data_IF_290149997641
#
_entry.id   IF_290149997641
#
_cell.length_a   1.000
_cell.length_b   1.000
_cell.length_c   1.000
_cell.angle_alpha   90.00
_cell.angle_beta   90.00
_cell.angle_gamma   90.00
#
_symmetry.space_group_name_H-M   'P 1'
#
loop_
_entity.id
_entity.type
_entity.pdbx_description
1 polymer ?
#
# COMPACT_ATOMS: atom_id res chain seq x y z
N UNK A 1 -3.33 -30.31 -7.31
CA UNK A 1 -3.24 -29.72 -6.03
C UNK A 1 -4.00 -28.54 -6.70
N UNK A 2 -5.05 -28.16 -6.36
CA UNK A 2 -5.69 -26.67 -6.52
C UNK A 2 -4.58 -25.65 -5.97
N UNK A 3 -4.30 -24.28 -6.79
CA UNK A 3 -2.99 -23.25 -6.56
C UNK A 3 -3.35 -22.60 -5.61
N UNK A 4 -2.56 -22.15 -5.14
CA UNK A 4 -2.95 -20.76 -3.53
C UNK A 4 -3.92 -20.28 -4.01
N UNK A 5 -4.24 -19.79 -5.32
CA UNK A 5 -5.05 -18.54 -5.39
C UNK A 5 -6.52 -19.26 -4.99
N UNK A 6 -6.54 -20.32 -6.19
CA UNK A 6 -7.89 -21.62 -6.33
C UNK A 6 -8.48 -21.58 -5.03
N UNK A 7 -7.05 -22.02 -3.91
CA UNK A 7 -8.01 -22.58 -2.91
C UNK A 7 -8.29 -20.74 -1.98
N UNK A 8 -7.88 -19.36 -2.45
CA UNK A 8 -8.14 -18.22 -1.87
C UNK A 8 -9.60 -18.03 -2.59
N UNK A 9 -9.52 -18.02 -3.84
CA UNK A 9 -11.25 -18.48 -4.76
C UNK A 9 -11.84 -18.91 -3.67
N UNK A 10 -12.15 -20.24 -3.66
CA UNK A 10 -12.89 -21.04 -2.80
C UNK A 10 -13.16 -20.57 -1.36
N UNK A 11 -11.99 -19.95 -0.68
CA UNK A 11 -12.36 -18.98 0.95
C UNK A 11 -13.52 -18.03 0.28
N UNK A 12 -13.04 -17.16 -0.67
CA UNK A 12 -14.47 -16.00 -0.87
C UNK A 12 -16.04 -16.45 -1.02
N UNK A 13 -15.77 -17.77 -2.00
CA UNK A 13 -17.21 -18.85 -2.25
C UNK A 13 -17.70 -19.16 -1.38
N UNK A 14 -17.05 -19.70 -0.08
CA UNK A 14 -17.45 -19.91 1.11
C UNK A 14 -18.09 -19.13 2.09
N UNK A 15 -17.88 -17.83 1.82
CA UNK A 15 -18.19 -16.82 2.95
C UNK A 15 -17.39 -16.45 3.58
N UNK A 16 -15.82 -17.05 3.82
CA UNK A 16 -14.82 -17.07 4.92
C UNK A 16 -14.01 -15.56 4.28
N UNK A 17 -14.32 -15.21 3.02
CA UNK A 17 -13.70 -13.63 2.88
C UNK A 17 -14.16 -13.12 2.49
N UNK A 18 -14.84 -11.85 2.56
CA UNK A 18 -15.75 -11.05 1.43
C UNK A 18 -14.95 -10.58 -0.19
N UNK A 19 -13.57 -10.43 0.54
CA UNK A 19 -12.57 -10.18 -0.55
C UNK A 19 -11.62 -11.01 -0.46
N UNK A 20 -10.40 -10.97 -1.40
CA UNK A 20 -9.67 -11.89 -1.90
C UNK A 20 -8.41 -10.70 -2.41
N UNK A 21 -7.35 -10.54 -2.17
CA UNK A 21 -5.82 -10.05 -2.61
C UNK A 21 -5.03 -10.74 -2.20
N UNK A 22 -3.62 -10.04 -2.81
CA UNK A 22 -2.40 -10.07 -2.74
C UNK A 22 -1.45 -9.09 -2.17
N UNK A 23 -0.02 -9.61 -1.82
CA UNK A 23 0.50 -8.79 -1.10
C UNK A 23 2.08 -8.90 -1.72
N UNK A 24 3.02 -7.90 -2.16
CA UNK A 24 4.39 -7.23 -2.60
C UNK A 24 3.86 -8.22 -4.01
N UNK A 25 3.13 -7.96 -5.28
CA UNK A 25 3.46 -8.76 -5.91
C UNK A 25 3.37 -7.64 -7.30
N UNK A 26 4.57 -7.65 -7.80
CA UNK A 26 4.94 -6.79 -8.99
C UNK A 26 4.34 -7.05 -10.22
N UNK A 27 4.64 -6.29 -11.30
CA UNK A 27 3.44 -6.24 -12.23
C UNK A 27 3.55 -7.60 -13.43
N UNK A 28 4.45 -8.08 -13.33
CA UNK A 28 5.10 -9.48 -13.94
C UNK A 28 4.04 -10.53 -13.03
N UNK A 29 4.04 -10.41 -12.27
CA UNK A 29 3.04 -11.42 -11.02
C UNK A 29 1.64 -11.47 -10.86
N UNK A 30 1.39 -10.18 -10.71
CA UNK A 30 0.03 -9.48 -11.32
C UNK A 30 -0.45 -10.10 -12.71
N UNK A 31 0.64 -10.27 -13.83
CA UNK A 31 0.20 -10.56 -15.36
C UNK A 31 -0.13 -12.03 -15.13
N UNK A 32 0.59 -12.51 -14.79
CA UNK A 32 0.78 -14.34 -14.66
C UNK A 32 -0.51 -14.27 -14.21
N UNK A 33 -0.94 -14.15 -12.83
CA UNK A 33 -2.22 -14.28 -12.07
C UNK A 33 -3.18 -13.78 -12.56
N UNK A 34 -3.77 -12.56 -13.20
CA UNK A 34 -4.60 -12.32 -14.43
C UNK A 34 -5.06 -13.30 -15.16
N UNK A 35 -3.76 -14.40 -15.59
CA UNK A 35 -4.29 -15.12 -17.21
C UNK A 35 -4.76 -16.26 -16.50
N UNK A 36 -5.10 -16.53 -14.87
CA UNK A 36 -5.56 -17.81 -14.61
C UNK A 36 -6.83 -17.56 -13.31
N UNK A 37 -6.62 -16.74 -12.74
CA UNK A 37 -7.67 -16.30 -11.64
C UNK A 37 -8.93 -16.09 -12.55
N UNK A 38 -9.99 -16.35 -11.67
CA UNK A 38 -11.51 -16.43 -12.12
C UNK A 38 -12.01 -15.31 -11.34
N UNK A 39 -11.61 -15.32 -9.92
CA UNK A 39 -11.87 -14.07 -9.18
C UNK A 39 -10.31 -12.79 -9.27
N UNK A 40 -10.42 -12.16 -9.87
CA UNK A 40 -9.16 -11.19 -9.79
C UNK A 40 -9.19 -10.78 -8.38
N UNK A 41 -7.46 -10.43 -8.15
CA UNK A 41 -7.10 -9.30 -6.82
C UNK A 41 -7.96 -8.71 -6.52
N UNK A 42 -8.65 -8.38 -5.48
CA UNK A 42 -9.37 -6.92 -4.88
C UNK A 42 -8.48 -6.01 -4.87
N UNK A 43 -7.24 -6.45 -4.39
CA UNK A 43 -6.06 -5.77 -3.77
C UNK A 43 -4.75 -5.98 -3.83
N UNK A 44 -3.76 -5.33 -3.96
CA UNK A 44 -2.57 -5.69 -4.10
C UNK A 44 -1.97 -4.62 -3.01
N UNK A 45 -0.93 -5.31 -1.87
CA UNK A 45 -1.06 -4.54 -0.82
C UNK A 45 0.99 -4.54 -1.05
N UNK A 46 1.17 -3.06 -1.09
CA UNK A 46 2.94 -3.00 -1.35
C UNK A 46 3.94 -1.98 -0.69
N UNK A 47 4.62 -1.41 -0.65
CA UNK A 47 5.60 -0.35 -0.26
C UNK A 47 5.24 0.54 -1.32
N UNK A 48 4.55 1.52 -0.39
CA UNK A 48 4.39 3.14 -1.49
C UNK A 48 4.94 4.58 -0.92
N UNK A 49 5.76 4.94 -0.64
CA UNK A 49 6.32 6.39 -0.21
C UNK A 49 6.87 7.31 -1.16
N UNK A 50 6.99 8.22 -1.06
CA UNK A 50 7.78 9.65 -1.89
C UNK A 50 8.76 9.18 -2.49
N UNK A 51 9.64 8.47 -1.75
CA UNK A 51 11.06 7.35 -2.38
C UNK A 51 10.48 6.87 -3.13
N UNK A 52 9.78 5.71 -3.03
CA UNK A 52 9.59 4.57 -4.22
C UNK A 52 7.50 4.50 -4.25
N UNK A 53 7.73 5.40 -5.40
CA UNK A 53 5.88 6.15 -5.47
C UNK A 53 5.57 4.80 -6.67
N UNK A 54 6.09 3.64 -7.18
CA UNK A 54 5.67 2.29 -8.01
C UNK A 54 4.56 2.65 -8.67
N UNK A 55 4.94 3.87 -9.39
CA UNK A 55 4.31 4.17 -10.42
C UNK A 55 3.23 3.35 -11.75
N UNK A 56 4.25 2.60 -12.64
CA UNK A 56 3.86 1.86 -13.10
C UNK A 56 2.76 0.38 -12.85
N UNK A 57 3.23 -0.16 -11.58
CA UNK A 57 2.28 -0.87 -10.77
C UNK A 57 1.20 -0.24 -10.39
N UNK A 58 1.35 0.88 -10.13
CA UNK A 58 -0.17 1.77 -9.78
C UNK A 58 -0.52 1.79 -10.80
N UNK A 59 -0.44 1.97 -12.10
CA UNK A 59 -1.34 2.41 -13.40
C UNK A 59 -1.52 1.40 -13.65
N UNK A 60 -1.09 -0.02 -13.55
CA UNK A 60 -1.58 -1.50 -14.19
C UNK A 60 -2.73 -1.99 -13.00
N UNK A 61 -2.07 -1.43 -11.97
CA UNK A 61 -3.24 -2.20 -10.90
C UNK A 61 -4.68 -0.89 -11.25
N UNK A 62 -4.74 0.23 -11.36
CA UNK A 62 -6.01 1.11 -11.85
C UNK A 62 -6.42 0.64 -12.94
N UNK A 63 -5.38 0.11 -14.22
CA UNK A 63 -6.10 -0.26 -15.51
C UNK A 63 -7.02 -1.44 -15.42
N UNK A 64 -6.43 -2.47 -14.47
CA UNK A 64 -7.19 -3.71 -13.93
C UNK A 64 -8.00 -3.85 -12.83
N UNK A 65 -8.70 -2.66 -12.15
CA UNK A 65 -9.41 -2.51 -11.34
C UNK A 65 -9.06 -2.78 -9.90
N UNK A 66 -7.79 -3.39 -9.95
CA UNK A 66 -7.01 -3.76 -8.68
C UNK A 66 -6.55 -2.24 -7.42
N UNK A 67 -7.13 -2.54 -6.36
CA UNK A 67 -6.66 -1.30 -5.88
C UNK A 67 -5.53 -1.48 -4.94
N UNK A 68 -4.80 -0.14 -4.64
CA UNK A 68 -3.03 -0.58 -4.13
C UNK A 68 -3.50 -0.12 -3.13
N UNK A 69 -2.92 -0.44 -1.80
CA UNK A 69 -2.74 -0.54 -0.47
C UNK A 69 -1.15 -0.57 0.02
N UNK A 70 -1.35 0.87 0.07
CA UNK A 70 0.79 1.40 0.66
C UNK A 70 0.89 0.92 1.97
N UNK A 71 2.12 -0.14 2.53
CA UNK A 71 2.59 -0.34 3.44
C UNK A 71 3.39 0.85 3.34
N UNK A 72 3.89 0.56 4.81
CA UNK A 72 5.45 1.16 5.12
C UNK A 72 5.43 3.09 4.81
N UNK A 73 4.25 3.77 4.45
CA UNK A 73 4.21 4.89 3.95
C UNK A 73 5.24 6.13 4.45
N UNK A 74 5.65 5.96 5.52
CA UNK A 74 6.84 6.48 6.13
C UNK A 74 8.68 5.96 5.81
N UNK A 75 8.63 5.05 5.35
CA UNK A 75 10.00 4.30 5.51
C UNK A 75 10.15 3.34 6.37
N UNK A 76 9.34 2.65 6.81
CA UNK A 76 9.45 1.88 7.73
C UNK A 76 10.17 2.05 8.43
N UNK A 77 10.44 3.50 9.29
CA UNK A 77 11.51 4.09 10.37
C UNK A 77 11.59 2.75 11.55
N UNK A 78 12.51 2.74 12.04
CA UNK A 78 12.38 1.87 13.05
C UNK A 78 12.72 0.17 13.09
N UNK A 79 12.33 -0.25 11.73
CA UNK A 79 12.46 -1.69 11.17
C UNK A 79 13.93 -1.96 10.75
N UNK A 80 14.37 -2.98 11.29
CA UNK A 80 15.52 -3.37 10.55
C UNK A 80 16.04 -3.02 9.31
N UNK A 81 14.61 -3.25 8.05
CA UNK A 81 14.51 -3.07 6.78
C UNK A 81 14.13 -1.46 6.58
N UNK A 82 13.93 -0.67 7.53
CA UNK A 82 13.19 0.60 7.22
C UNK A 82 14.38 1.80 7.22
N UNK A 83 14.36 3.38 6.54
CA UNK A 83 14.89 3.92 6.37
C UNK A 83 14.51 5.46 6.94
N UNK A 84 14.78 6.11 7.90
CA UNK A 84 14.40 7.41 7.68
C UNK A 84 14.76 8.81 6.41
N UNK A 85 14.80 8.15 5.51
CA UNK A 85 14.65 8.71 4.22
C UNK A 85 13.87 9.32 4.00
N UNK A 86 12.35 8.86 4.19
CA UNK A 86 11.40 9.20 3.79
C UNK A 86 11.07 10.64 4.91
N UNK A 87 11.27 10.30 5.59
CA UNK A 87 11.01 11.68 6.82
C UNK A 87 12.13 12.60 6.71
N UNK A 88 13.66 12.64 5.99
CA UNK A 88 14.30 13.08 5.56
C UNK A 88 14.16 14.23 4.32
N UNK A 89 13.30 13.80 3.49
CA UNK A 89 13.51 14.10 2.42
C UNK A 89 12.81 15.59 2.41
N UNK A 90 13.34 16.72 1.77
CA UNK A 90 13.35 17.87 1.62
C UNK A 90 11.87 18.67 1.52
N UNK A 91 11.64 17.83 0.32
CA UNK A 91 10.37 18.12 -0.15
C UNK A 91 9.31 18.07 0.96
N UNK A 92 9.27 16.77 1.67
CA UNK A 92 8.50 15.99 3.02
C UNK A 92 8.30 16.97 3.64
N UNK A 93 9.59 17.81 4.18
CA UNK A 93 10.02 18.75 5.42
C UNK A 93 9.11 20.10 5.30
N UNK A 94 9.59 20.69 3.59
CA UNK A 94 8.99 21.86 2.97
C UNK A 94 7.30 21.68 3.11
N UNK A 95 6.93 20.95 2.55
CA UNK A 95 5.54 20.89 2.49
C UNK A 95 4.93 20.78 3.82
N UNK A 96 5.48 20.14 4.98
CA UNK A 96 4.93 19.50 6.52
C UNK A 96 5.14 21.39 6.73
N UNK A 97 6.28 22.27 6.55
CA UNK A 97 6.70 23.25 6.92
C UNK A 97 5.30 24.42 6.36
N UNK A 98 5.42 24.50 5.03
CA UNK A 98 4.12 24.79 4.53
C UNK A 98 2.55 24.87 5.12
N UNK A 99 2.33 23.76 5.22
CA UNK A 99 0.77 23.24 5.72
C UNK A 99 0.81 23.43 7.26
N UNK A 100 2.13 23.67 7.84
CA UNK A 100 1.86 23.65 9.76
C UNK A 100 1.23 22.22 9.90
N UNK A 101 1.83 21.07 9.57
CA UNK A 101 1.32 19.90 9.33
C UNK A 101 2.56 18.61 9.99
N UNK A 102 2.37 17.36 10.87
CA UNK A 102 3.73 16.91 10.69
C UNK A 102 4.28 16.11 9.82
N UNK A 103 5.72 15.77 9.18
CA UNK A 103 5.71 15.18 8.09
C UNK A 103 5.11 13.93 7.63
N UNK A 104 4.78 13.11 9.09
CA UNK A 104 4.11 11.83 9.08
C UNK A 104 2.28 11.78 8.53
N UNK A 105 2.32 12.99 8.75
CA UNK A 105 0.34 13.71 8.07
C UNK A 105 1.03 13.80 6.76
N UNK A 106 1.63 14.76 6.60
CA UNK A 106 1.70 15.29 4.82
C UNK A 106 2.29 14.12 4.05
N UNK A 107 2.75 13.00 4.60
CA UNK A 107 3.23 11.91 3.64
C UNK A 107 1.99 11.35 3.75
N UNK A 108 1.09 11.50 4.56
CA UNK A 108 -0.09 10.44 4.61
C UNK A 108 -1.05 10.79 3.51
N UNK A 109 -1.14 12.57 3.60
CA UNK A 109 -2.08 13.42 3.03
C UNK A 109 -1.56 13.49 1.19
N UNK A 110 -0.35 13.13 0.99
CA UNK A 110 0.49 13.04 -0.52
C UNK A 110 -0.62 12.33 -1.45
N UNK A 111 -1.37 13.40 -2.37
CA UNK A 111 -2.24 12.30 -3.24
C UNK A 111 -1.73 11.28 -4.46
N UNK A 112 -2.14 10.44 -4.05
CA UNK A 112 -2.16 9.09 -4.98
C UNK A 112 -3.28 8.85 -5.84
N UNK A 113 -4.10 9.52 -6.35
CA UNK A 113 -5.47 8.81 -6.82
C UNK A 113 -5.52 7.09 -6.95
N UNK A 114 -6.62 6.85 -6.16
CA UNK A 114 -7.01 5.04 -5.85
C UNK A 114 -6.05 4.56 -5.56
N UNK A 115 -5.56 5.25 -4.30
CA UNK A 115 -4.43 4.61 -3.15
C UNK A 115 -4.91 4.86 -1.77
N UNK A 116 -5.09 3.98 -1.15
CA UNK A 116 -5.03 3.47 0.76
C UNK A 116 -3.61 3.19 1.28
N UNK A 117 -3.82 4.30 2.21
CA UNK A 117 -2.35 4.27 3.06
C UNK A 117 -2.65 3.75 4.32
N UNK A 118 -1.75 2.56 4.81
CA UNK A 118 -1.90 1.66 5.94
C UNK A 118 -1.26 2.30 7.06
N UNK A 119 -1.48 3.23 8.29
CA UNK A 119 -0.57 3.85 9.12
C UNK A 119 0.28 2.91 10.17
N UNK A 120 0.79 2.41 10.43
CA UNK A 120 1.15 1.51 11.68
C UNK A 120 2.08 2.61 13.00
N UNK A 121 1.15 2.60 13.79
CA UNK A 121 1.20 2.93 14.75
C UNK A 121 1.55 2.34 16.12
N UNK A 122 2.78 2.52 16.60
CA UNK A 122 3.16 1.62 18.02
C UNK A 122 3.05 2.38 19.14
N UNK A 123 3.07 3.94 19.03
CA UNK A 123 3.04 4.70 20.28
C UNK A 123 2.02 5.46 20.52
N UNK A 124 1.13 5.22 21.85
CA UNK A 124 -0.03 5.70 22.26
C UNK A 124 -0.27 6.96 21.79
N UNK A 125 0.92 8.25 22.00
CA UNK A 125 0.61 9.05 21.95
C UNK A 125 0.36 9.65 20.33
N UNK A 126 0.73 8.63 19.13
CA UNK A 126 0.91 9.24 18.04
C UNK A 126 -0.63 8.70 17.52
N UNK A 127 -1.41 8.33 18.20
CA UNK A 127 -2.68 7.79 18.53
C UNK A 127 -3.77 9.42 18.06
N UNK A 128 -3.39 10.09 18.53
CA UNK A 128 -3.83 11.70 19.23
C UNK A 128 -3.70 12.37 17.82
N UNK A 129 -2.59 12.43 17.30
CA UNK A 129 -2.89 13.24 15.83
C UNK A 129 -4.05 13.32 14.96
N UNK A 130 -5.28 13.91 15.29
CA UNK A 130 -6.07 14.27 14.39
C UNK A 130 -6.02 14.56 12.84
N UNK A 131 -6.55 13.32 11.91
CA UNK A 131 -6.91 13.84 10.53
C UNK A 131 -7.03 15.26 10.33
#
# INVERSE_FOLDING_TARGET
MPTVWEAMEKCQSLGLAKSIGVSNFTCKKLADLLTHARIPPAVNQVEVHPIWQQRKLRDLCSEKGIHVTAYSPLGAVGAVWGSNAVLECEEVKRIAQSMGKSRAQVNKLLPHPGMLKMGCRTRFERRGEKL
#
